data_IF_921202099050
#
_entry.id   IF_921202099050
#
_cell.length_a   1.000
_cell.length_b   1.000
_cell.length_c   1.000
_cell.angle_alpha   90.00
_cell.angle_beta   90.00
_cell.angle_gamma   90.00
#
_symmetry.space_group_name_H-M   'P 1'
#
loop_
_entity.id
_entity.type
_entity.pdbx_description
1 polymer ?
#
# COMPACT_ATOMS: atom_id res chain seq x y z
N UNK A 1 -12.81 1.12 12.22
CA UNK A 1 -12.13 0.64 12.81
C UNK A 1 -10.75 1.04 11.54
N UNK A 2 -9.62 0.82 11.51
CA UNK A 2 -8.32 0.97 11.59
C UNK A 2 -8.16 0.07 10.01
N UNK A 3 -8.31 0.73 8.44
CA UNK A 3 -8.13 -0.25 7.30
C UNK A 3 -6.83 -0.70 7.48
N UNK A 4 -6.55 -2.05 7.43
CA UNK A 4 -5.20 -2.41 6.76
C UNK A 4 -5.24 -3.47 5.73
N UNK A 5 -3.87 -3.54 5.12
CA UNK A 5 -4.00 -4.39 3.78
C UNK A 5 -2.66 -5.09 3.84
N UNK A 6 -3.04 -6.41 3.39
CA UNK A 6 -1.83 -7.60 3.13
C UNK A 6 -1.82 -7.55 1.38
N UNK A 7 -0.14 -6.93 1.56
CA UNK A 7 0.03 -7.13 -0.14
C UNK A 7 0.92 -8.46 -0.33
N UNK A 8 1.29 -8.73 -1.36
CA UNK A 8 1.53 -9.93 -2.03
C UNK A 8 2.11 -9.17 -3.38
N UNK A 9 3.26 -10.48 -3.94
CA UNK A 9 3.31 -9.51 -5.51
C UNK A 9 3.46 -10.88 -6.26
N UNK A 10 2.50 -10.78 -7.35
CA UNK A 10 2.05 -11.67 -8.34
C UNK A 10 2.07 -11.21 -9.67
N UNK A 11 2.74 -11.99 -10.63
CA UNK A 11 2.62 -11.47 -12.47
C UNK A 11 3.07 -10.10 -12.45
N UNK A 12 4.40 -9.81 -11.43
CA UNK A 12 4.26 -8.27 -12.13
C UNK A 12 3.42 -7.28 -11.49
N UNK A 13 2.52 -7.84 -10.42
CA UNK A 13 1.24 -6.41 -9.74
C UNK A 13 1.92 -6.69 -8.39
N UNK A 14 1.44 -5.52 -7.93
CA UNK A 14 1.39 -5.87 -6.42
C UNK A 14 -0.22 -6.07 -6.38
N UNK A 15 -0.82 -7.33 -5.65
CA UNK A 15 -2.03 -7.64 -4.75
C UNK A 15 -1.99 -6.78 -3.59
N UNK A 16 -3.07 -6.19 -3.19
CA UNK A 16 -2.93 -5.45 -1.92
C UNK A 16 -5.10 -6.40 -1.76
N UNK A 17 -4.91 -7.05 -0.41
CA UNK A 17 -6.03 -7.50 0.33
C UNK A 17 -6.24 -6.38 1.04
N UNK A 18 -7.69 -5.81 1.10
CA UNK A 18 -7.96 -4.84 2.60
C UNK A 18 -8.75 -5.92 3.05
N UNK A 19 -8.64 -5.80 5.05
CA UNK A 19 -9.56 -6.35 5.81
C UNK A 19 -11.02 -5.89 5.65
N UNK A 20 -11.44 -5.13 5.07
CA UNK A 20 -12.86 -4.99 4.22
C UNK A 20 -12.89 -6.18 3.21
N UNK A 21 -12.39 -6.85 2.66
CA UNK A 21 -12.66 -7.69 1.37
C UNK A 21 -12.28 -7.21 0.30
N UNK A 22 -11.95 -6.01 0.31
CA UNK A 22 -11.52 -5.20 -1.09
C UNK A 22 -10.27 -5.76 -1.60
N UNK A 23 -10.39 -5.92 -2.80
CA UNK A 23 -8.84 -6.18 -3.98
C UNK A 23 -8.65 -5.26 -4.44
N UNK A 24 -7.04 -4.79 -4.17
CA UNK A 24 -6.57 -3.77 -5.47
C UNK A 24 -5.09 -4.76 -5.48
N UNK A 25 -4.92 -3.98 -7.48
CA UNK A 25 -4.25 -4.90 -8.26
C UNK A 25 -3.59 -3.71 -9.05
N UNK A 26 -2.10 -3.74 -8.65
CA UNK A 26 -1.61 -2.78 -9.43
C UNK A 26 -0.05 -2.75 -9.96
N UNK A 27 0.56 -2.23 -11.14
CA UNK A 27 1.58 -2.71 -11.88
C UNK A 27 3.08 -2.23 -11.06
N UNK A 28 2.60 -1.37 -10.15
CA UNK A 28 3.34 -0.16 -9.41
C UNK A 28 3.47 0.14 -8.27
N UNK A 29 4.64 0.39 -6.96
CA UNK A 29 4.32 1.12 -5.49
C UNK A 29 3.58 2.09 -6.26
N UNK A 30 4.23 3.25 -6.78
CA UNK A 30 3.22 4.21 -6.80
C UNK A 30 1.44 4.42 -6.84
N UNK A 31 1.70 3.48 -7.54
CA UNK A 31 0.02 3.13 -7.98
C UNK A 31 -0.66 2.51 -6.76
N UNK A 32 -0.31 1.46 -6.34
CA UNK A 32 -0.54 0.56 -5.29
C UNK A 32 -0.69 1.45 -3.88
N UNK A 33 0.74 2.23 -3.64
CA UNK A 33 0.57 3.29 -2.96
C UNK A 33 -0.27 4.36 -2.62
N UNK A 34 -0.84 4.92 -3.57
CA UNK A 34 -2.26 5.84 -4.15
C UNK A 34 -3.13 5.01 -3.89
N UNK A 35 -3.57 3.67 -4.34
CA UNK A 35 -4.81 3.19 -4.25
C UNK A 35 -4.84 2.95 -2.36
N UNK A 36 -3.80 2.38 -1.68
CA UNK A 36 -3.77 1.84 -0.50
C UNK A 36 -4.40 3.15 0.40
N UNK A 37 -3.79 4.41 0.39
CA UNK A 37 -3.60 5.57 0.70
C UNK A 37 -5.20 6.12 0.77
N UNK A 38 -5.91 6.13 -1.02
CA UNK A 38 -6.98 6.74 -1.13
C UNK A 38 -8.44 5.80 -0.48
N UNK A 39 -7.94 4.08 -0.16
CA UNK A 39 -8.91 3.45 0.95
C UNK A 39 -8.76 3.93 2.37
N UNK A 40 -7.60 4.55 2.36
CA UNK A 40 -7.40 4.62 4.20
C UNK A 40 -6.81 4.53 4.66
N UNK A 41 -5.76 3.31 4.01
CA UNK A 41 -4.75 2.28 5.16
C UNK A 41 -3.49 3.30 5.14
N UNK A 42 -3.11 3.34 6.79
CA UNK A 42 -1.96 3.71 6.96
C UNK A 42 -0.91 2.99 6.72
N UNK A 43 0.90 3.45 6.59
CA UNK A 43 1.92 2.90 5.82
C UNK A 43 2.45 1.44 7.19
N UNK A 44 1.68 2.14 8.68
CA UNK A 44 1.98 1.12 9.72
C UNK A 44 1.35 -0.35 9.33
N UNK A 45 -0.13 -0.13 8.67
CA UNK A 45 -1.27 -0.96 8.59
C UNK A 45 -0.96 -2.22 7.60
N UNK A 46 0.24 -1.64 6.58
CA UNK A 46 0.60 -2.22 5.22
C UNK A 46 1.20 -3.97 5.87
N UNK A 47 0.80 -4.39 5.93
CA UNK A 47 1.69 -5.83 5.70
C UNK A 47 2.04 -6.67 4.60
N UNK A 48 2.87 -7.26 4.77
CA UNK A 48 3.49 -7.88 3.61
C UNK A 48 3.57 -9.86 3.73
N UNK A 49 2.59 -10.39 2.84
CA UNK A 49 2.76 -12.13 3.43
C UNK A 49 3.52 -12.62 1.97
N UNK A 50 4.04 -13.56 1.97
CA UNK A 50 4.75 -14.81 0.98
C UNK A 50 3.49 -16.13 0.85
N UNK A 51 2.82 -15.80 -0.12
CA UNK A 51 2.19 -17.16 -0.48
C UNK A 51 2.54 -18.09 -1.09
N UNK A 52 2.46 -19.57 -1.63
CA UNK A 52 3.06 -20.08 -2.67
C UNK A 52 2.31 -20.25 -3.53
N UNK A 53 3.20 -19.55 -4.91
CA UNK A 53 3.06 -18.94 -5.90
C UNK A 53 3.09 -17.56 -6.06
N UNK A 54 3.71 -17.04 -4.84
CA UNK A 54 4.17 -14.97 -5.18
C UNK A 54 5.10 -15.07 -4.87
N UNK A 55 5.79 -14.19 -5.33
CA UNK A 55 7.79 -13.38 -5.57
C UNK A 55 7.35 -13.11 -3.91
N UNK A 56 8.55 -12.97 -3.05
CA UNK A 56 8.93 -12.05 -2.13
C UNK A 56 9.08 -10.89 -2.51
N UNK A 57 8.39 -9.77 -1.58
CA UNK A 57 8.44 -8.45 -1.65
C UNK A 57 9.43 -8.16 -0.69
N UNK A 58 10.78 -7.64 -1.44
CA UNK A 58 12.10 -7.51 -1.23
C UNK A 58 12.00 -6.02 0.23
N UNK A 59 12.98 -6.30 1.25
CA UNK A 59 12.55 -5.18 2.48
C UNK A 59 12.53 -3.68 1.52
N UNK A 60 13.71 -3.35 0.73
CA UNK A 60 13.46 -2.05 0.08
C UNK A 60 12.26 -2.08 -1.08
N UNK A 61 11.12 -2.62 -1.23
CA UNK A 61 10.35 -2.65 -2.24
C UNK A 61 9.42 -2.21 -1.15
N UNK A 62 9.85 -3.18 0.29
CA UNK A 62 8.65 -2.96 1.40
C UNK A 62 8.54 -1.52 2.16
N UNK A 63 9.71 -0.95 1.96
CA UNK A 63 10.10 -0.03 2.86
C UNK A 63 9.67 1.30 1.80
N UNK A 64 9.70 1.53 0.58
CA UNK A 64 9.90 2.26 -0.86
C UNK A 64 8.19 2.45 -0.47
N UNK A 65 7.29 1.01 -0.69
CA UNK A 65 5.78 1.39 -0.32
C UNK A 65 5.72 2.15 0.94
N UNK A 66 5.69 1.77 1.60
CA UNK A 66 4.99 2.49 3.03
C UNK A 66 5.71 3.87 3.14
N UNK A 67 7.04 4.49 2.58
CA UNK A 67 7.75 5.66 2.12
C UNK A 67 6.75 6.32 1.48
N UNK A 68 6.31 5.92 -0.10
CA UNK A 68 5.25 6.71 -0.92
C UNK A 68 4.01 7.08 -0.25
N UNK A 69 3.28 6.03 0.66
CA UNK A 69 2.30 5.96 1.06
C UNK A 69 2.20 7.53 2.45
N UNK A 70 3.24 7.05 3.11
CA UNK A 70 3.96 8.62 3.99
C UNK A 70 3.64 9.45 3.57
N UNK A 71 4.22 9.85 2.48
CA UNK A 71 4.51 10.79 1.43
C UNK A 71 3.25 11.84 1.32
N UNK A 72 2.28 10.58 0.85
CA UNK A 72 0.68 11.00 0.26
C UNK A 72 0.32 11.72 1.54
N UNK A 73 0.36 11.10 2.61
CA UNK A 73 -0.20 11.42 3.81
C UNK A 73 0.02 13.00 4.53
N UNK A 74 1.81 12.86 4.10
CA UNK A 74 2.45 14.73 4.65
C UNK A 74 1.57 15.59 3.30
N UNK A 75 1.29 14.90 2.40
CA UNK A 75 1.06 16.35 0.98
C UNK A 75 -0.61 16.71 1.79
N UNK A 76 -1.44 15.22 1.63
CA UNK A 76 -2.69 15.71 1.60
C UNK A 76 -2.49 17.02 3.29
N UNK A 77 -1.95 16.33 4.28
CA UNK A 77 -1.89 17.65 5.40
C UNK A 77 -1.48 18.75 5.05
N UNK A 78 -0.09 18.81 4.69
CA UNK A 78 0.53 20.34 4.05
C UNK A 78 -0.47 20.97 2.83
N UNK A 79 -1.35 20.38 2.49
CA UNK A 79 -2.67 21.19 1.56
C UNK A 79 -4.03 21.55 2.44
N UNK A 80 -3.92 21.11 3.73
CA UNK A 80 -5.27 21.33 4.31
C UNK A 80 -4.72 22.24 5.79
N UNK A 81 -3.67 23.00 5.50
CA UNK A 81 -3.43 23.81 6.05
C UNK A 81 -3.57 25.78 5.34
N UNK A 82 -3.73 25.72 4.68
CA UNK A 82 -3.35 26.47 3.38
C UNK A 82 -5.12 27.08 2.97
N UNK A 83 -5.84 27.29 3.46
CA UNK A 83 -6.82 27.34 3.03
C UNK A 83 -7.62 28.27 4.20
#
# INVERSE_FOLDING_TARGET
>A
MALSANVVWFKDEFIAELNDGRRLEQPGIDKVAYALYRAGVRPHLVRFEWRNGTCMITAGKQAALRAEISRLEKMQHGYTFAA
#
